data_IF_927243242207
#
_entry.id   IF_927243242207
#
_cell.length_a   1.000
_cell.length_b   1.000
_cell.length_c   1.000
_cell.angle_alpha   90.00
_cell.angle_beta   90.00
_cell.angle_gamma   90.00
#
_symmetry.space_group_name_H-M   'P 1'
#
loop_
_entity.id
_entity.type
_entity.pdbx_description
1 polymer ?
#
# COMPACT_ATOMS: atom_id res chain seq x y z
N UNK A 1 -20.31 -3.17 -0.92
CA UNK A 1 -18.79 -3.59 -0.19
C UNK A 1 -17.46 -2.65 -0.91
N UNK A 2 -17.62 -2.98 -2.31
CA UNK A 2 -16.49 -2.86 -3.07
C UNK A 2 -16.31 -1.16 -3.32
N UNK A 3 -17.32 -0.19 -3.35
CA UNK A 3 -17.17 1.11 -2.93
C UNK A 3 -16.93 1.23 -1.17
N UNK A 4 -17.20 0.80 -0.35
CA UNK A 4 -16.85 1.00 0.76
C UNK A 4 -15.49 0.31 1.06
N UNK A 5 -14.85 -0.83 0.70
CA UNK A 5 -13.37 -0.93 0.08
C UNK A 5 -12.74 0.18 -0.05
N UNK A 6 -13.02 0.48 -1.07
CA UNK A 6 -12.29 1.21 -2.02
C UNK A 6 -11.73 2.96 -1.64
N UNK A 7 -13.13 3.55 -0.79
CA UNK A 7 -13.15 4.44 0.29
C UNK A 7 -12.69 4.63 1.54
N UNK A 8 -12.26 3.33 1.97
CA UNK A 8 -11.72 2.70 3.07
C UNK A 8 -9.77 2.80 3.25
N UNK A 9 -9.77 2.54 1.47
CA UNK A 9 -8.13 2.43 0.94
C UNK A 9 -7.42 3.96 0.71
N UNK A 10 -8.48 4.38 0.11
CA UNK A 10 -8.33 5.92 -0.11
C UNK A 10 -7.63 6.37 0.74
N UNK A 11 -8.16 6.14 2.19
CA UNK A 11 -7.21 7.14 3.36
C UNK A 11 -6.36 6.86 3.42
N UNK A 12 -5.37 5.90 3.34
CA UNK A 12 -4.32 5.56 3.16
C UNK A 12 -3.19 6.37 1.75
N UNK A 13 -4.08 7.12 1.30
CA UNK A 13 -2.82 7.90 -0.09
C UNK A 13 -3.21 9.45 -0.10
N UNK A 14 -4.34 9.65 0.62
CA UNK A 14 -4.62 11.23 0.54
C UNK A 14 -3.52 12.33 0.63
N UNK A 15 -2.87 11.94 1.55
CA UNK A 15 -1.68 12.89 1.88
C UNK A 15 -0.89 13.15 0.94
N UNK A 16 -0.53 11.97 -0.08
CA UNK A 16 0.78 12.09 -0.75
C UNK A 16 0.55 12.96 -1.84
N UNK A 17 0.14 13.69 -2.53
CA UNK A 17 -0.18 15.14 -3.31
C UNK A 17 0.19 16.28 -2.54
N UNK A 18 -0.18 16.24 -1.17
CA UNK A 18 -1.00 17.27 -0.49
C UNK A 18 0.59 18.05 0.50
N UNK A 19 1.68 16.80 0.45
CA UNK A 19 2.87 17.15 1.40
C UNK A 19 3.19 18.67 1.07
N UNK A 20 3.16 19.76 0.26
CA UNK A 20 3.99 20.80 -0.10
C UNK A 20 2.97 22.02 0.55
N UNK A 21 1.49 21.39 0.53
CA UNK A 21 0.46 22.36 1.31
C UNK A 21 0.77 22.20 2.57
N UNK A 22 0.71 21.14 2.99
CA UNK A 22 0.62 20.84 4.57
C UNK A 22 2.45 21.42 5.31
N UNK A 23 3.21 21.18 4.30
CA UNK A 23 4.49 21.87 4.99
C UNK A 23 4.30 23.43 5.28
N UNK A 24 3.54 24.08 3.88
CA UNK A 24 3.43 25.65 3.79
C UNK A 24 2.32 26.20 4.89
N UNK A 25 1.55 25.00 5.38
CA UNK A 25 0.26 25.71 6.17
C UNK A 25 0.62 25.34 7.44
N UNK A 26 1.26 24.25 7.81
CA UNK A 26 1.18 23.98 9.35
C UNK A 26 2.98 24.52 9.62
N UNK A 27 4.19 24.99 9.33
CA UNK A 27 5.09 25.47 8.91
C UNK A 27 5.83 24.77 9.59
N UNK A 28 6.12 23.57 9.11
CA UNK A 28 6.61 22.34 9.49
C UNK A 28 7.41 21.96 8.04
N UNK A 29 9.18 21.38 8.48
CA UNK A 29 9.64 20.95 7.61
C UNK A 29 9.56 20.20 6.62
N UNK A 30 10.02 20.22 5.42
CA UNK A 30 9.52 18.93 4.38
C UNK A 30 10.02 17.73 4.82
N UNK A 31 11.14 17.47 5.55
CA UNK A 31 11.27 15.61 5.94
C UNK A 31 10.03 15.15 7.28
N UNK A 32 9.61 16.64 7.99
CA UNK A 32 8.10 16.13 8.57
C UNK A 32 6.98 16.07 7.73
N UNK A 33 7.02 16.20 7.09
CA UNK A 33 5.59 16.54 5.81
C UNK A 33 6.08 14.67 5.03
N UNK A 34 7.04 14.45 4.87
CA UNK A 34 7.56 13.15 4.11
C UNK A 34 7.52 12.44 5.15
N UNK A 35 7.27 12.40 6.48
CA UNK A 35 6.76 11.64 7.58
C UNK A 35 5.65 11.05 7.40
N UNK A 36 4.79 11.79 6.96
CA UNK A 36 3.11 11.17 6.84
C UNK A 36 3.18 10.43 5.89
N UNK A 37 3.36 9.91 5.15
CA UNK A 37 4.02 8.92 4.17
C UNK A 37 4.17 7.65 5.09
N UNK A 38 5.55 7.68 5.62
CA UNK A 38 5.60 7.05 6.81
C UNK A 38 4.61 6.29 7.54
N UNK A 39 3.98 7.31 8.36
CA UNK A 39 3.23 7.39 9.36
C UNK A 39 1.90 6.56 8.22
N UNK A 40 1.34 6.34 7.35
CA UNK A 40 0.42 5.71 6.64
C UNK A 40 0.85 4.43 7.13
N UNK A 41 1.72 4.39 6.44
CA UNK A 41 2.16 3.17 5.69
C UNK A 41 2.34 2.20 6.81
N UNK A 42 2.95 2.71 8.29
CA UNK A 42 3.56 1.84 9.41
C UNK A 42 2.13 1.81 10.13
N UNK A 43 1.07 2.78 10.30
CA UNK A 43 -0.11 2.73 10.77
C UNK A 43 -0.79 1.14 10.03
N UNK A 44 -0.73 1.23 9.02
CA UNK A 44 -1.21 -0.03 7.99
C UNK A 44 -0.45 -1.23 7.94
N UNK A 45 0.71 -0.78 7.88
CA UNK A 45 1.36 -2.53 8.58
C UNK A 45 0.80 -3.05 10.17
N UNK A 46 0.47 -1.82 10.73
CA UNK A 46 0.54 -2.11 12.30
C UNK A 46 -1.15 -2.52 12.42
N UNK A 47 -2.28 -2.32 11.39
CA UNK A 47 -3.27 -2.56 11.02
C UNK A 47 -3.65 -3.93 10.66
N UNK A 48 -2.55 -4.58 9.40
CA UNK A 48 -2.46 -5.78 8.91
C UNK A 48 -2.28 -6.82 10.19
N UNK A 49 -1.36 -6.61 10.82
CA UNK A 49 -0.29 -7.27 11.92
C UNK A 49 -1.31 -7.64 13.12
N UNK A 50 -2.08 -7.00 13.30
CA UNK A 50 -3.03 -6.26 14.78
C UNK A 50 -4.42 -6.66 14.75
N UNK A 51 -5.14 -6.16 13.48
CA UNK A 51 -6.83 -5.87 13.17
C UNK A 51 -6.68 -6.73 12.78
N UNK A 52 -6.32 -7.15 11.50
CA UNK A 52 -6.69 -8.27 10.50
C UNK A 52 -7.02 -9.59 10.74
N UNK A 53 -6.41 -10.30 11.58
CA UNK A 53 -6.50 -11.61 12.41
C UNK A 53 -7.57 -11.90 13.34
N UNK A 54 -7.84 -10.29 13.77
CA UNK A 54 -9.38 -10.46 14.89
C UNK A 54 -10.60 -10.64 13.89
N UNK A 55 -10.58 -10.70 12.84
CA UNK A 55 -11.64 -11.27 11.41
C UNK A 55 -12.28 -12.37 11.34
N UNK A 56 -11.37 -13.16 12.76
CA UNK A 56 -11.17 -15.17 12.49
C UNK A 56 -11.74 -14.87 13.89
N UNK A 57 -11.88 -14.10 14.42
CA UNK A 57 -12.79 -14.11 15.98
C UNK A 57 -13.61 -13.38 16.36
N UNK A 58 -13.67 -12.25 15.82
CA UNK A 58 -15.11 -11.43 15.95
C UNK A 58 -15.79 -11.74 15.35
N UNK A 59 -17.20 -11.13 15.37
CA UNK A 59 -18.54 -11.21 14.27
C UNK A 59 -17.63 -9.97 13.06
N UNK A 60 -17.60 -10.34 11.74
CA UNK A 60 -17.06 -9.81 10.48
C UNK A 60 -17.47 -8.23 10.29
N UNK A 61 -19.16 -8.61 10.57
CA UNK A 61 -19.89 -7.57 10.27
C UNK A 61 -19.33 -6.27 11.32
N UNK A 62 -19.61 -6.55 12.60
CA UNK A 62 -19.09 -5.63 13.35
C UNK A 62 -17.86 -5.03 13.32
N UNK A 63 -16.84 -6.12 13.11
CA UNK A 63 -15.61 -5.34 12.45
C UNK A 63 -15.16 -4.53 11.35
N UNK A 64 -15.90 -4.93 10.86
CA UNK A 64 -15.95 -3.72 9.60
C UNK A 64 -16.36 -2.76 9.87
N UNK A 65 -17.84 -2.74 10.08
CA UNK A 65 -18.58 -1.67 10.48
C UNK A 65 -17.54 -0.56 11.66
N UNK A 66 -17.43 -1.21 12.73
CA UNK A 66 -16.62 -0.28 13.72
C UNK A 66 -15.23 0.17 12.63
N UNK A 67 -14.64 -0.54 12.23
CA UNK A 67 -13.25 0.07 11.43
C UNK A 67 -13.82 1.00 10.17
N UNK A 68 -14.96 0.91 9.80
CA UNK A 68 -15.28 1.98 8.69
C UNK A 68 -15.49 3.04 9.49
N UNK A 69 -16.46 3.13 10.01
CA UNK A 69 -16.53 4.22 11.64
C UNK A 69 -15.69 5.09 12.45
N UNK A 70 -14.40 4.39 12.72
CA UNK A 70 -13.56 4.82 13.15
C UNK A 70 -12.78 5.50 12.13
N UNK A 71 -12.51 4.90 11.30
CA UNK A 71 -11.78 5.80 9.82
C UNK A 71 -12.50 7.12 9.45
N UNK A 72 -13.21 6.89 9.62
CA UNK A 72 -14.75 8.10 9.05
C UNK A 72 -14.64 9.14 10.47
N UNK A 73 -14.29 8.46 11.60
CA UNK A 73 -14.02 9.56 13.00
C UNK A 73 -12.69 9.89 13.34
N UNK A 74 -11.47 9.37 12.44
CA UNK A 74 -10.18 9.71 12.50
C UNK A 74 -10.03 10.42 11.34
N UNK A 75 -10.42 10.40 10.30
CA UNK A 75 -10.46 11.31 8.89
C UNK A 75 -11.41 12.72 9.65
N UNK A 76 -12.05 12.88 10.16
CA UNK A 76 -12.46 14.05 10.78
C UNK A 76 -11.93 14.50 11.83
N UNK A 77 -11.11 13.78 13.00
CA UNK A 77 -10.33 14.44 14.05
C UNK A 77 -8.93 14.95 13.31
N UNK A 78 -8.31 13.92 12.31
CA UNK A 78 -7.31 14.54 11.41
C UNK A 78 -7.15 15.95 10.73
N UNK A 79 -8.78 16.23 10.41
CA UNK A 79 -9.15 17.34 9.64
C UNK A 79 -8.51 18.68 10.60
N UNK A 80 -8.54 18.60 11.61
CA UNK A 80 -8.80 19.82 12.66
C UNK A 80 -7.48 19.88 13.06
N UNK A 81 -6.24 18.69 12.58
CA UNK A 81 -4.99 18.73 12.89
C UNK A 81 -4.09 20.37 13.23
N UNK A 82 -4.13 20.66 14.33
CA UNK A 82 -3.29 22.56 14.65
C UNK A 82 -1.95 21.85 14.25
N UNK A 83 -1.13 21.18 14.53
CA UNK A 83 0.07 21.09 14.63
C UNK A 83 0.56 19.64 13.75
N UNK A 84 2.15 19.48 12.99
CA UNK A 84 3.03 18.06 12.63
C UNK A 84 2.38 17.05 12.85
N UNK A 85 2.73 16.75 14.66
CA UNK A 85 2.76 15.72 15.45
C UNK A 85 1.23 15.28 15.18
N UNK A 86 0.44 16.04 15.77
CA UNK A 86 -0.96 15.86 16.15
C UNK A 86 -1.58 14.85 14.27
N UNK A 87 -1.47 15.56 13.07
CA UNK A 87 -0.79 15.15 11.76
C UNK A 87 -0.85 13.76 11.38
N UNK A 88 0.54 13.52 11.97
CA UNK A 88 0.88 12.34 12.17
C UNK A 88 0.14 11.04 12.64
N UNK A 89 -0.14 11.41 14.31
CA UNK A 89 -0.76 10.99 14.76
C UNK A 89 -2.54 10.13 14.18
N UNK A 90 -2.47 11.13 13.67
CA UNK A 90 -4.22 10.78 12.93
C UNK A 90 -4.00 10.02 11.60
N UNK A 91 -2.93 10.51 10.99
CA UNK A 91 -3.00 9.43 10.05
C UNK A 91 -2.44 8.19 10.65
N UNK A 92 -1.46 7.87 11.21
CA UNK A 92 -1.62 6.57 11.74
C UNK A 92 -3.15 6.18 12.21
N UNK A 93 -3.41 6.87 12.88
CA UNK A 93 -4.87 5.88 13.28
C UNK A 93 -5.84 6.14 12.54
N UNK A 94 -5.96 7.08 11.23
CA UNK A 94 -6.65 6.41 9.75
C UNK A 94 -6.15 5.46 9.02
N UNK A 95 -4.90 5.24 8.65
CA UNK A 95 -4.03 3.72 7.91
C UNK A 95 -4.45 2.65 8.85
N UNK A 96 -4.24 2.85 10.41
CA UNK A 96 -4.29 1.43 11.28
C UNK A 96 -5.98 0.85 11.01
N UNK A 97 -7.05 1.94 10.64
CA UNK A 97 -8.42 1.55 10.57
C UNK A 97 -8.47 1.16 9.49
N UNK A 98 -8.15 2.03 8.26
CA UNK A 98 -8.50 1.72 7.06
C UNK A 98 -8.08 0.08 6.53
N UNK A 99 -7.32 -0.82 7.21
CA UNK A 99 -7.06 -1.90 6.73
C UNK A 99 -8.48 -2.84 7.01
N UNK A 100 -9.88 -2.05 7.36
CA UNK A 100 -11.02 -2.51 7.12
C UNK A 100 -11.82 -2.85 5.69
N UNK A 101 -10.42 -2.29 5.19
CA UNK A 101 -10.98 -2.72 3.56
C UNK A 101 -10.69 -3.89 3.34
N UNK A 102 -9.84 -4.89 4.30
CA UNK A 102 -8.88 -6.53 3.76
C UNK A 102 -10.25 -7.11 4.63
N UNK A 103 -10.27 -6.67 5.89
CA UNK A 103 -11.70 -7.26 7.07
C UNK A 103 -12.88 -7.19 5.66
N UNK A 104 -13.18 -6.09 5.01
CA UNK A 104 -14.26 -6.38 4.18
C UNK A 104 -14.44 -7.45 3.25
N UNK A 105 -12.93 -7.64 2.34
CA UNK A 105 -12.49 -8.34 1.42
C UNK A 105 -12.86 -9.79 2.17
N UNK A 106 -12.43 -10.29 2.70
CA UNK A 106 -12.21 -11.26 3.71
C UNK A 106 -14.11 -11.70 3.93
N UNK A 107 -15.04 -10.97 4.50
CA UNK A 107 -16.42 -11.12 4.61
C UNK A 107 -17.22 -11.52 3.65
N UNK A 108 -16.51 -10.82 2.46
CA UNK A 108 -17.76 -10.78 0.93
C UNK A 108 -16.84 -12.29 0.69
N UNK A 109 -16.13 -12.80 0.50
CA UNK A 109 -15.80 -14.59 0.54
C UNK A 109 -16.47 -15.13 1.53
N UNK A 110 -17.14 -14.37 2.49
CA UNK A 110 -17.63 -15.42 3.64
C UNK A 110 -19.23 -15.89 3.57
N UNK A 111 -19.92 -14.59 2.74
CA UNK A 111 -21.03 -14.23 2.32
C UNK A 111 -21.54 -15.27 0.97
N UNK A 112 -20.66 -15.69 0.41
CA UNK A 112 -20.81 -16.44 -0.82
C UNK A 112 -21.03 -18.12 -0.74
N UNK A 113 -21.37 -18.99 -1.90
CA UNK A 113 -21.06 -20.30 -2.20
C UNK A 113 -19.48 -20.34 -2.47
N UNK A 114 -19.20 -21.59 -2.28
CA UNK A 114 -17.63 -21.53 -2.75
C UNK A 114 -16.95 -21.48 -4.24
N UNK A 115 -18.23 -21.73 -5.39
CA UNK A 115 -17.99 -21.38 -6.87
C UNK A 115 -18.05 -20.03 -7.07
N UNK A 116 -18.19 -18.90 -6.08
CA UNK A 116 -18.84 -17.31 -6.33
C UNK A 116 -17.42 -16.78 -5.96
N UNK A 117 -16.91 -16.99 -5.21
CA UNK A 117 -15.86 -16.43 -4.14
C UNK A 117 -14.69 -16.03 -4.74
N UNK A 118 -14.46 -16.40 -5.92
CA UNK A 118 -13.47 -15.58 -6.64
C UNK A 118 -13.91 -14.60 -7.11
N UNK A 119 -15.20 -14.51 -7.69
CA UNK A 119 -15.37 -13.42 -8.28
C UNK A 119 -16.03 -11.88 -7.19
N UNK A 120 -16.76 -12.88 -6.00
CA UNK A 120 -16.85 -12.03 -5.02
C UNK A 120 -15.47 -10.37 -4.88
N UNK A 121 -14.84 -11.93 -4.01
CA UNK A 121 -13.25 -11.55 -3.66
C UNK A 121 -12.76 -10.58 -4.55
N UNK A 122 -12.88 -10.85 -6.19
CA UNK A 122 -12.54 -10.07 -6.92
C UNK A 122 -12.95 -8.69 -7.28
N UNK A 123 -14.31 -8.80 -7.30
CA UNK A 123 -15.43 -7.34 -7.39
C UNK A 123 -15.05 -6.42 -5.63
N UNK A 124 -14.56 -7.17 -4.71
CA UNK A 124 -14.40 -6.21 -3.66
C UNK A 124 -12.85 -5.54 -3.68
N UNK A 125 -11.86 -6.47 -4.20
CA UNK A 125 -10.42 -6.13 -4.50
C UNK A 125 -10.76 -4.95 -5.73
N UNK A 126 -11.34 -4.92 -6.75
CA UNK A 126 -11.36 -4.25 -7.41
C UNK A 126 -11.77 -2.54 -7.02
N UNK A 127 -12.87 -2.64 -6.00
CA UNK A 127 -12.71 -1.33 -5.24
C UNK A 127 -11.42 -0.50 -4.74
N UNK A 128 -10.60 -1.80 -3.68
CA UNK A 128 -9.69 -1.20 -3.06
C UNK A 128 -8.62 -0.30 -4.21
N UNK A 129 -8.32 -1.15 -5.45
CA UNK A 129 -7.26 -0.54 -6.59
C UNK A 129 -7.77 0.70 -6.96
N UNK A 130 -9.28 0.78 -7.42
CA UNK A 130 -9.61 2.23 -7.51
C UNK A 130 -9.44 3.16 -6.77
N UNK A 131 -10.25 2.91 -5.48
CA UNK A 131 -10.20 3.49 -4.26
C UNK A 131 -8.58 4.42 -3.90
N UNK A 132 -7.64 3.15 -4.21
CA UNK A 132 -6.22 3.63 -4.42
C UNK A 132 -5.79 4.45 -5.32
N UNK A 133 -6.40 4.80 -6.31
CA UNK A 133 -5.19 5.19 -7.83
C UNK A 133 -6.46 5.93 -7.50
N UNK A 134 -7.79 6.64 -7.52
CA UNK A 134 -8.45 7.99 -7.66
C UNK A 134 -8.27 8.63 -6.21
N UNK A 135 -7.74 7.76 -5.08
CA UNK A 135 -7.49 9.29 -4.30
C UNK A 135 -6.89 10.07 -4.37
N UNK A 136 -5.41 9.91 -4.74
CA UNK A 136 -4.59 10.98 -5.38
C UNK A 136 -4.83 12.11 -6.13
N UNK A 137 -6.03 11.60 -6.84
CA UNK A 137 -6.10 12.74 -7.91
C UNK A 137 -7.50 13.75 -7.06
N UNK A 138 -8.28 12.74 -6.43
CA UNK A 138 -9.60 13.04 -5.81
C UNK A 138 -8.93 14.20 -4.69
N UNK A 139 -7.87 14.04 -4.09
CA UNK A 139 -7.28 14.82 -3.16
C UNK A 139 -6.83 16.24 -3.35
N UNK A 140 -5.72 15.81 -4.80
CA UNK A 140 -5.47 16.75 -5.06
C UNK A 140 -6.47 18.37 -5.54
N UNK A 141 -7.55 17.18 -6.38
CA UNK A 141 -8.84 18.68 -6.75
C UNK A 141 -9.16 19.21 -5.61
N UNK A 142 -9.62 18.04 -4.19
CA UNK A 142 -10.05 18.39 -3.26
C UNK A 142 -9.60 19.86 -2.38
N UNK A 143 -8.67 19.66 -2.45
CA UNK A 143 -6.90 20.78 -2.18
C UNK A 143 -6.91 21.97 -2.39
N UNK A 144 -6.83 21.93 -3.39
CA UNK A 144 -7.22 23.49 -4.36
C UNK A 144 -8.69 24.27 -3.90
N UNK A 145 -9.63 23.22 -3.67
CA UNK A 145 -10.67 23.82 -3.48
C UNK A 145 -11.09 24.11 -2.37
N UNK A 146 -10.19 23.69 -0.76
CA UNK A 146 -10.22 24.10 -0.24
C UNK A 146 -9.43 23.36 1.36
N UNK A 147 -7.94 23.69 0.53
CA UNK A 147 -6.87 22.70 1.47
C UNK A 147 -7.13 21.59 1.64
N UNK A 148 -5.98 21.24 2.35
CA UNK A 148 -6.15 19.69 2.58
C UNK A 148 -6.46 19.19 3.67
N UNK A 149 -6.84 20.34 4.45
CA UNK A 149 -8.39 20.30 5.70
C UNK A 149 -9.75 19.66 5.10
N UNK A 150 -10.29 20.16 3.77
CA UNK A 150 -11.00 19.71 3.29
C UNK A 150 -11.04 18.70 2.88
N UNK A 151 -9.97 17.85 2.07
CA UNK A 151 -10.16 16.35 1.53
C UNK A 151 -10.10 15.57 2.98
N UNK A 152 -9.81 15.67 3.91
CA UNK A 152 -10.13 14.34 4.89
C UNK A 152 -11.56 14.65 5.30
N UNK A 153 -12.09 16.11 5.69
CA UNK A 153 -13.51 16.18 6.17
C UNK A 153 -13.98 15.47 4.93
N UNK A 154 -14.36 15.80 3.90
CA UNK A 154 -14.73 15.55 2.61
C UNK A 154 -15.15 14.01 2.07
N UNK A 155 -13.98 13.21 3.00
CA UNK A 155 -13.70 12.28 2.53
C UNK A 155 -14.42 11.28 3.82
N UNK A 156 -14.15 11.95 5.13
CA UNK A 156 -15.06 11.24 6.57
C UNK A 156 -16.28 10.88 5.65
N UNK A 157 -17.39 11.88 5.23
CA UNK A 157 -18.71 11.54 5.04
C UNK A 157 -19.07 10.17 4.17
N UNK A 158 -18.61 10.37 3.30
CA UNK A 158 -18.96 9.36 2.55
C UNK A 158 -18.39 7.83 3.09
N UNK A 159 -17.37 7.91 3.97
CA UNK A 159 -16.61 6.42 4.92
C UNK A 159 -17.52 6.26 6.49
N UNK A 160 -18.23 7.49 6.63
CA UNK A 160 -19.38 7.52 7.62
C UNK A 160 -21.12 6.77 6.87
N UNK A 161 -21.39 7.03 5.65
CA UNK A 161 -22.28 6.52 4.75
C UNK A 161 -22.47 5.43 4.85
N UNK A 162 -20.56 4.83 4.24
CA UNK A 162 -20.70 3.78 3.89
C UNK A 162 -20.81 2.45 5.48
N UNK A 163 -20.18 2.89 6.51
CA UNK A 163 -20.27 2.53 7.67
C UNK A 163 -21.92 2.13 8.13
N UNK A 164 -22.65 2.83 8.01
CA UNK A 164 -23.83 3.21 8.38
C UNK A 164 -24.82 2.13 7.27
N UNK A 165 -24.32 2.23 6.06
CA UNK A 165 -25.10 1.39 4.80
C UNK A 165 -25.11 -0.08 5.37
N UNK A 166 -23.61 -0.33 5.44
CA UNK A 166 -23.04 -1.93 5.94
C UNK A 166 -23.83 -2.27 6.91
N UNK A 167 -23.89 -1.83 8.21
CA UNK A 167 -24.76 -1.49 9.63
C UNK A 167 -25.81 -2.02 9.16
N UNK A 168 -26.66 -1.22 8.28
CA UNK A 168 -28.22 -1.83 8.20
C UNK A 168 -28.18 -2.94 7.04
N UNK A 169 -27.49 -3.01 6.10
CA UNK A 169 -27.90 -4.22 5.07
C UNK A 169 -26.95 -5.69 4.98
N UNK A 170 -25.93 -5.34 5.73
CA UNK A 170 -25.24 -6.90 5.75
C UNK A 170 -25.87 -7.58 7.09
N UNK A 171 -25.41 -9.12 6.70
CA UNK A 171 -26.25 -10.27 7.54
C UNK A 171 -24.87 -10.34 8.64
N UNK A 172 -25.41 -10.69 10.05
CA UNK A 172 -24.23 -11.25 10.73
C UNK A 172 -23.77 -12.63 10.30
N UNK A 173 -22.63 -12.63 10.54
CA UNK A 173 -21.34 -13.90 9.89
C UNK A 173 -20.68 -14.03 11.29
N UNK A 174 -21.14 -14.99 11.97
CA UNK A 174 -20.30 -15.65 13.19
C UNK A 174 -19.04 -16.28 12.96
N UNK A 175 -18.19 -15.78 13.08
CA UNK A 175 -16.31 -16.57 13.13
C UNK A 175 -16.75 -18.11 13.74
N UNK A 176 -15.84 -18.61 13.13
CA UNK A 176 -16.01 -20.38 13.66
C UNK A 176 -14.67 -20.70 14.12
N UNK A 177 -13.92 -19.63 14.66
CA UNK A 177 -12.34 -19.89 14.74
C UNK A 177 -12.23 -20.50 16.16
N UNK A 178 -11.76 -21.60 16.48
CA UNK A 178 -11.22 -21.79 17.68
C UNK A 178 -10.20 -21.75 18.36
N UNK A 179 -9.56 -20.89 17.50
CA UNK A 179 -8.05 -20.12 18.76
C UNK A 179 -8.48 -18.69 18.66
N UNK A 180 -7.54 -19.08 20.21
CA UNK A 180 -7.87 -17.35 20.69
C UNK A 180 -6.85 -16.40 19.87
N UNK A 181 -6.84 -14.91 20.36
CA UNK A 181 -6.52 -13.98 19.58
C UNK A 181 -4.94 -13.75 19.53
N UNK A 182 -4.41 -14.44 20.86
CA UNK A 182 -2.60 -14.38 20.92
C UNK A 182 -2.22 -15.80 20.40
N UNK A 183 -2.70 -16.22 20.22
CA UNK A 183 -2.58 -17.73 19.39
C UNK A 183 -2.79 -17.79 18.12
N UNK A 184 -3.64 -17.39 17.40
CA UNK A 184 -3.16 -16.88 16.03
C UNK A 184 -2.08 -15.58 15.65
N UNK A 185 -2.01 -14.31 16.64
CA UNK A 185 -0.71 -13.47 16.32
C UNK A 185 0.59 -14.36 16.13
N UNK A 186 0.79 -15.55 17.37
CA UNK A 186 1.87 -16.75 17.64
C UNK A 186 1.98 -17.36 16.02
N UNK A 187 0.72 -18.03 16.02
CA UNK A 187 0.80 -18.70 14.46
C UNK A 187 1.41 -17.99 13.24
N UNK A 188 1.09 -16.93 13.26
CA UNK A 188 1.21 -15.54 11.94
C UNK A 188 2.65 -15.52 11.86
N UNK A 189 3.22 -15.11 13.24
CA UNK A 189 4.34 -15.22 13.80
C UNK A 189 5.88 -16.50 13.33
N UNK A 190 5.10 -17.78 13.68
CA UNK A 190 5.50 -18.81 13.16
C UNK A 190 5.73 -19.25 12.26
N UNK A 191 5.12 -18.71 11.34
CA UNK A 191 5.11 -18.96 10.09
C UNK A 191 6.38 -18.64 8.94
N UNK A 192 6.93 -17.05 10.03
CA UNK A 192 8.16 -16.66 9.44
C UNK A 192 9.37 -18.04 9.66
N UNK A 193 9.57 -18.76 10.90
CA UNK A 193 10.27 -19.81 11.09
C UNK A 193 10.08 -20.60 10.58
N UNK A 194 9.32 -21.31 10.06
CA UNK A 194 8.70 -22.37 9.51
C UNK A 194 9.11 -22.39 8.18
N UNK A 195 8.79 -20.81 7.50
CA UNK A 195 8.64 -21.13 6.00
C UNK A 195 10.18 -19.96 5.29
N UNK A 196 10.76 -20.62 4.79
CA UNK A 196 12.03 -20.53 4.04
C UNK A 196 11.58 -19.25 3.34
N UNK A 197 11.01 -19.63 2.28
CA UNK A 197 9.94 -19.27 1.29
C UNK A 197 9.30 -17.90 1.50
N UNK A 198 8.70 -17.23 2.91
CA UNK A 198 7.90 -16.71 3.12
C UNK A 198 8.79 -15.38 3.46
N UNK A 199 10.21 -15.63 4.48
CA UNK A 199 11.14 -14.78 4.64
C UNK A 199 11.83 -14.26 3.20
N UNK A 200 12.05 -15.06 2.55
CA UNK A 200 12.79 -14.38 0.90
C UNK A 200 11.87 -13.22 0.22
N UNK A 201 10.17 -13.92 0.27
CA UNK A 201 9.38 -13.62 -0.54
C UNK A 201 8.43 -12.03 0.01
N UNK A 202 9.41 -11.99 1.55
CA UNK A 202 8.79 -10.90 2.33
C UNK A 202 10.16 -10.12 2.43
N UNK A 203 11.58 -10.05 2.08
CA UNK A 203 11.96 -9.27 2.31
C UNK A 203 12.20 -8.52 0.72
N UNK A 204 11.98 -9.63 -0.49
CA UNK A 204 11.46 -8.87 -1.77
C UNK A 204 11.14 -7.80 -1.65
N UNK A 205 9.69 -8.31 -1.21
CA UNK A 205 8.29 -7.33 -1.33
C UNK A 205 8.56 -6.20 -0.22
N UNK A 206 8.91 -6.50 1.32
CA UNK A 206 9.34 -5.40 1.71
C UNK A 206 10.32 -4.19 0.52
N UNK A 207 11.24 -4.99 0.22
CA UNK A 207 12.77 -3.71 -0.73
C UNK A 207 11.92 -3.31 -1.68
N UNK A 208 10.72 -3.83 -2.22
CA UNK A 208 10.25 -3.64 -3.43
C UNK A 208 9.54 -2.26 -3.24
N UNK A 209 8.60 -2.72 -1.98
CA UNK A 209 7.71 -1.50 -1.75
C UNK A 209 8.48 -0.42 -0.97
N UNK A 210 9.88 -0.38 -0.47
CA UNK A 210 10.45 0.39 0.04
C UNK A 210 11.02 1.68 -1.33
N UNK A 211 11.86 0.47 -2.12
CA UNK A 211 12.33 1.41 -3.44
C UNK A 211 10.70 2.02 -3.88
N UNK A 212 9.28 1.67 -4.02
CA UNK A 212 8.53 2.14 -4.79
C UNK A 212 7.69 3.33 -3.83
N UNK A 213 8.05 2.98 -2.74
CA UNK A 213 7.41 4.54 -1.71
C UNK A 213 8.88 5.64 -1.38
N UNK A 214 10.06 5.50 -2.09
CA UNK A 214 10.87 6.31 -2.40
C UNK A 214 10.11 7.73 -3.58
N UNK A 215 9.77 6.88 -4.35
CA UNK A 215 8.84 8.30 -5.36
C UNK A 215 7.51 8.64 -4.88
N UNK A 216 6.56 8.15 -3.96
CA UNK A 216 5.63 8.41 -3.59
C UNK A 216 5.72 10.00 -2.21
N UNK A 217 6.88 9.68 -2.21
CA UNK A 217 7.35 10.51 -0.62
C UNK A 217 7.95 11.92 -1.73
N UNK A 218 8.73 11.54 -2.67
CA UNK A 218 10.15 12.81 -3.19
C UNK A 218 9.13 13.09 -4.18
N UNK A 219 8.84 12.69 -5.07
CA UNK A 219 8.06 13.04 -6.27
C UNK A 219 7.33 14.25 -6.22
N UNK A 220 6.27 14.50 -4.81
CA UNK A 220 5.55 15.52 -4.71
C UNK A 220 6.18 16.69 -4.73
N UNK A 221 7.62 16.21 -4.02
CA UNK A 221 8.30 18.30 -3.97
C UNK A 221 9.27 18.54 -4.62
N UNK A 222 9.13 17.76 -5.38
CA UNK A 222 10.12 17.68 -7.02
C UNK A 222 9.29 18.26 -8.28
N UNK A 223 7.34 17.80 -8.29
CA UNK A 223 7.00 18.48 -8.93
C UNK A 223 6.35 20.00 -8.43
N UNK A 224 6.15 19.84 -7.11
CA UNK A 224 5.72 21.13 -6.56
C UNK A 224 6.67 22.45 -7.00
N UNK A 225 7.79 22.21 -6.95
CA UNK A 225 9.40 23.06 -6.80
C UNK A 225 9.83 23.33 -8.06
N UNK A 226 10.84 24.17 -8.34
CA UNK A 226 11.44 24.54 -9.84
C UNK A 226 11.70 23.22 -10.00
N UNK A 227 11.45 23.21 -11.69
CA UNK A 227 10.85 24.01 -12.66
C UNK A 227 9.86 23.95 -13.04
N UNK A 228 9.26 22.49 -12.33
CA UNK A 228 7.47 22.34 -12.51
C UNK A 228 6.24 23.41 -11.80
N UNK A 229 6.80 23.32 -10.73
CA UNK A 229 5.77 24.45 -9.55
C UNK A 229 4.17 24.38 -9.78
N UNK A 230 3.74 22.81 -9.62
CA UNK A 230 2.37 22.27 -10.55
C UNK A 230 1.50 22.43 -9.35
N UNK A 231 0.22 22.31 -9.47
CA UNK A 231 -0.51 22.27 -8.52
C UNK A 231 -0.91 21.06 -8.03
N UNK A 232 -1.31 20.71 -6.89
CA UNK A 232 -2.07 19.39 -6.08
C UNK A 232 -2.54 18.86 -6.86
N UNK A 233 -3.58 18.89 -8.03
CA UNK A 233 -4.16 18.79 -8.72
C UNK A 233 -3.48 17.84 -10.11
N UNK A 234 -2.56 18.93 -10.30
CA UNK A 234 -1.87 18.25 -11.76
C UNK A 234 -0.94 17.13 -11.11
N UNK A 235 -0.33 16.94 -9.71
CA UNK A 235 0.40 16.05 -9.16
C UNK A 235 -0.12 14.78 -9.11
N UNK A 236 -1.44 15.14 -8.66
CA UNK A 236 -2.95 14.23 -8.45
C UNK A 236 -3.04 13.17 -9.41
N UNK A 237 -3.46 14.06 -10.56
CA UNK A 237 -3.21 13.57 -12.18
C UNK A 237 -2.28 12.95 -12.69
N UNK A 238 -1.00 13.11 -12.49
CA UNK A 238 -0.13 12.30 -12.51
C UNK A 238 0.00 10.98 -12.16
N UNK A 239 -0.44 10.91 -10.65
CA UNK A 239 -0.51 9.60 -9.72
C UNK A 239 -1.99 8.67 -10.80
N UNK A 240 -2.58 8.76 -12.23
CA UNK A 240 -3.14 8.44 -12.61
C UNK A 240 -2.26 7.33 -13.60
N UNK A 241 -0.75 7.92 -14.17
CA UNK A 241 0.04 6.47 -14.35
C UNK A 241 0.11 5.33 -13.78
N UNK A 242 -0.33 5.62 -12.39
CA UNK A 242 -0.07 4.08 -11.78
C UNK A 242 -1.17 3.11 -12.12
N UNK A 243 -2.51 3.88 -13.07
CA UNK A 243 -3.12 2.57 -13.91
C UNK A 243 -2.64 1.51 -14.52
N UNK A 244 -1.22 1.62 -15.08
CA UNK A 244 -0.34 0.44 -16.17
C UNK A 244 -0.38 -0.17 -14.88
N UNK A 245 0.06 -0.08 -13.63
CA UNK A 245 0.31 -1.18 -12.09
C UNK A 245 -1.43 -2.46 -12.42
N UNK A 246 -2.24 -2.12 -12.36
CA UNK A 246 -3.74 -2.48 -12.65
C UNK A 246 -3.44 -3.77 -13.87
N UNK A 247 -3.11 -2.92 -15.20
CA UNK A 247 -2.76 -4.07 -16.54
C UNK A 247 -1.96 -4.92 -16.15
N UNK A 248 -0.65 -4.13 -15.28
CA UNK A 248 0.52 -5.13 -15.18
C UNK A 248 -0.02 -6.47 -14.04
N UNK A 249 -0.49 -6.00 -13.49
CA UNK A 249 -1.08 -7.23 -12.32
C UNK A 249 -1.94 -8.39 -12.77
N UNK A 250 -2.85 -8.03 -14.18
CA UNK A 250 -3.47 -9.00 -15.20
C UNK A 250 -2.36 -9.65 -16.36
N UNK A 251 -1.53 -9.36 -16.43
CA UNK A 251 -0.56 -9.66 -17.47
C UNK A 251 0.88 -10.69 -16.26
N UNK A 252 0.91 -10.25 -15.61
CA UNK A 252 2.13 -10.90 -14.39
C UNK A 252 1.12 -12.33 -14.14
N UNK A 253 -0.21 -11.91 -13.86
CA UNK A 253 -0.97 -13.15 -13.11
C UNK A 253 -0.53 -14.35 -14.58
N UNK A 254 -0.74 -14.01 -15.42
CA UNK A 254 -1.03 -14.89 -16.50
C UNK A 254 0.37 -15.59 -17.02
N UNK A 255 1.45 -14.37 -17.10
CA UNK A 255 2.83 -15.19 -16.92
C UNK A 255 2.83 -16.02 -15.50
N UNK A 256 2.64 -16.01 -14.40
CA UNK A 256 3.10 -17.16 -13.32
C UNK A 256 2.25 -18.03 -13.31
N UNK A 257 0.70 -18.24 -14.21
CA UNK A 257 -0.12 -19.09 -14.41
C UNK A 257 0.52 -20.08 -14.89
N UNK A 258 1.70 -19.76 -16.19
CA UNK A 258 2.56 -20.53 -16.77
C UNK A 258 3.75 -20.70 -16.34
N UNK A 259 4.42 -20.84 -15.15
CA UNK A 259 5.11 -21.28 -14.36
C UNK A 259 6.22 -20.12 -14.37
N UNK A 260 6.38 -19.09 -14.90
CA UNK A 260 7.11 -17.90 -15.25
C UNK A 260 7.14 -17.08 -14.55
N UNK A 261 6.93 -17.55 -12.81
CA UNK A 261 7.34 -16.60 -11.74
C UNK A 261 8.30 -15.92 -11.23
N UNK A 262 9.87 -17.15 -11.07
CA UNK A 262 10.88 -16.54 -11.05
C UNK A 262 11.05 -14.90 -12.28
N UNK A 263 10.76 -16.03 -13.32
CA UNK A 263 10.94 -14.37 -14.29
C UNK A 263 10.46 -13.27 -14.26
N UNK A 264 8.96 -13.22 -13.78
CA UNK A 264 8.22 -12.56 -13.27
C UNK A 264 8.98 -11.70 -12.14
N UNK A 265 9.30 -12.30 -11.60
CA UNK A 265 9.78 -11.49 -10.53
C UNK A 265 11.27 -11.27 -10.46
N UNK A 266 11.91 -11.57 -11.32
CA UNK A 266 13.48 -10.61 -11.22
C UNK A 266 13.03 -9.24 -12.71
N UNK A 267 12.37 -9.96 -13.61
CA UNK A 267 12.22 -8.70 -14.42
C UNK A 267 11.29 -7.84 -13.58
N UNK A 268 10.31 -7.87 -12.89
CA UNK A 268 9.81 -6.97 -12.13
C UNK A 268 10.75 -6.21 -11.24
N UNK A 269 11.69 -6.62 -10.48
CA UNK A 269 12.77 -6.14 -9.28
C UNK A 269 13.25 -5.02 -10.91
N UNK A 270 14.20 -5.89 -11.96
CA UNK A 270 14.89 -5.02 -12.62
C UNK A 270 14.29 -4.17 -13.52
N UNK A 271 13.33 -4.00 -13.95
CA UNK A 271 12.19 -2.41 -14.26
C UNK A 271 12.05 -1.91 -13.27
N UNK A 272 12.06 -2.15 -11.87
CA UNK A 272 11.71 -0.99 -10.58
C UNK A 272 13.25 -0.25 -10.82
N UNK A 273 13.92 -1.24 -10.90
CA UNK A 273 15.69 -0.66 -10.82
C UNK A 273 15.99 0.33 -11.77
N UNK A 274 15.34 -0.39 -13.24
CA UNK A 274 15.36 0.90 -14.38
C UNK A 274 14.78 2.12 -14.41
N UNK A 275 13.35 1.66 -14.01
CA UNK A 275 12.68 2.96 -13.83
C UNK A 275 13.45 4.32 -12.94
N UNK A 276 14.25 3.92 -11.97
CA UNK A 276 14.98 4.59 -10.90
C UNK A 276 16.24 5.78 -11.69
N UNK A 277 16.81 4.30 -12.63
CA UNK A 277 17.33 5.08 -13.50
C UNK A 277 16.74 6.27 -14.58
N UNK A 278 16.16 5.89 -15.21
CA UNK A 278 15.20 6.78 -16.01
C UNK A 278 14.92 7.91 -15.50
N UNK A 279 14.35 8.06 -14.22
CA UNK A 279 14.27 9.07 -13.38
C UNK A 279 15.45 10.06 -13.05
N UNK A 280 16.39 9.32 -12.67
CA UNK A 280 17.63 10.09 -12.30
C UNK A 280 17.97 10.76 -13.91
N UNK A 281 18.03 10.19 -14.85
CA UNK A 281 18.75 11.00 -16.21
C UNK A 281 17.52 11.38 -16.81
N UNK A 282 16.51 12.05 -15.82
CA UNK A 282 15.17 12.76 -16.58
C UNK A 282 14.73 13.74 -15.64
N UNK A 283 15.57 14.35 -14.59
CA UNK A 283 14.84 14.89 -13.37
C UNK A 283 14.38 16.35 -13.86
N UNK A 284 14.95 17.12 -15.18
CA UNK A 284 14.04 18.42 -15.80
C UNK A 284 13.03 17.74 -16.82
N UNK A 285 12.27 16.62 -17.21
CA UNK A 285 12.18 16.55 -18.63
C UNK A 285 10.76 14.98 -17.92
N UNK A 286 9.83 16.16 -17.92
CA UNK A 286 8.09 15.35 -17.92
C UNK A 286 8.33 13.94 -18.77
N UNK A 287 8.21 13.82 -20.06
CA UNK A 287 8.53 12.26 -20.42
C UNK A 287 9.11 11.30 -20.04
N UNK A 288 10.25 11.62 -19.14
CA UNK A 288 11.08 10.96 -18.92
C UNK A 288 10.99 10.61 -17.24
N UNK A 289 10.16 11.51 -16.57
CA UNK A 289 9.48 11.14 -15.23
C UNK A 289 8.59 10.16 -15.22
N UNK A 290 8.13 10.73 -16.40
CA UNK A 290 6.51 10.09 -17.29
C UNK A 290 6.62 8.74 -16.96
N UNK A 291 7.72 8.16 -18.07
CA UNK A 291 8.42 6.47 -17.97
C UNK A 291 9.21 5.66 -17.10
N UNK A 292 9.59 6.91 -16.18
CA UNK A 292 10.32 6.20 -15.00
C UNK A 292 9.21 5.71 -14.06
N UNK A 293 7.90 6.45 -14.09
CA UNK A 293 6.50 5.99 -13.15
C UNK A 293 6.57 4.97 -13.48
N UNK A 294 6.00 5.20 -14.95
CA UNK A 294 4.96 3.81 -15.37
C UNK A 294 6.05 2.81 -15.16
N UNK A 295 7.31 2.39 -15.31
CA UNK A 295 8.21 1.52 -15.15
C UNK A 295 8.43 0.77 -13.60
N UNK A 296 8.12 2.18 -12.66
CA UNK A 296 7.86 1.32 -11.63
C UNK A 296 6.92 1.27 -10.73
N UNK A 297 5.50 1.38 -11.58
CA UNK A 297 4.81 0.85 -10.87
C UNK A 297 4.64 -0.66 -11.81
N UNK A 298 4.74 -0.69 -12.84
CA UNK A 298 4.65 -2.05 -13.67
C UNK A 298 6.09 -3.28 -12.90
N UNK A 299 6.97 -2.48 -12.37
CA UNK A 299 7.84 -3.76 -11.58
C UNK A 299 7.38 -3.43 -10.06
N UNK A 300 6.53 -2.43 -9.73
CA UNK A 300 6.29 -2.86 -8.03
C UNK A 300 5.02 -3.97 -8.27
N UNK A 301 4.42 -3.70 -9.06
CA UNK A 301 3.01 -4.66 -9.73
C UNK A 301 3.11 -6.33 -9.96
N UNK A 302 4.31 -6.23 -10.49
CA UNK A 302 4.99 -7.51 -10.68
C UNK A 302 5.63 -8.47 -9.86
N UNK A 303 6.53 -7.80 -8.64
CA UNK A 303 6.96 -8.57 -7.92
C UNK A 303 5.78 -8.66 -6.41
N UNK A 304 4.44 -8.02 -6.57
CA UNK A 304 3.47 -8.05 -5.88
C UNK A 304 2.89 -9.33 -5.91
N UNK A 305 2.90 -9.36 -7.26
CA UNK A 305 1.17 -10.48 -7.75
C UNK A 305 2.18 -11.63 -8.11
N UNK A 306 3.59 -11.56 -8.19
CA UNK A 306 4.17 -12.87 -7.97
C UNK A 306 4.88 -13.28 -6.83
N UNK A 307 5.29 -12.66 -6.10
CA UNK A 307 5.57 -13.08 -4.43
C UNK A 307 4.02 -13.63 -3.86
N UNK A 308 3.27 -12.75 -4.17
CA UNK A 308 1.72 -13.69 -3.74
C UNK A 308 1.12 -14.62 -4.44
N UNK A 309 1.59 -14.75 -5.97
CA UNK A 309 1.37 -16.43 -6.35
C UNK A 309 2.04 -17.78 -5.71
N UNK A 310 3.22 -17.23 -5.27
CA UNK A 310 4.15 -18.19 -5.06
C UNK A 310 3.37 -18.22 -3.21
N UNK A 311 3.33 -17.31 -2.53
CA UNK A 311 2.68 -17.38 -1.33
C UNK A 311 1.47 -18.64 -0.71
N UNK A 312 0.27 -18.14 -1.77
CA UNK A 312 -0.76 -18.93 -1.99
C UNK A 312 -1.01 -20.05 -2.44
N UNK A 313 0.46 -20.18 -3.05
CA UNK A 313 0.62 -21.90 -3.31
C UNK A 313 1.57 -22.66 -1.92
N UNK A 314 2.20 -22.05 -1.45
CA UNK A 314 2.73 -22.84 -0.13
C UNK A 314 1.52 -23.45 0.77
N UNK A 315 0.87 -22.84 1.39
CA UNK A 315 0.42 -23.51 2.26
C UNK A 315 -1.16 -23.36 2.44
N UNK A 316 -2.42 -24.01 0.90
CA UNK A 316 -3.51 -23.67 1.16
C UNK A 316 -4.68 -23.02 2.35
N UNK A 317 -4.22 -23.87 3.40
CA UNK A 317 -5.08 -23.69 4.88
C UNK A 317 -4.12 -22.58 5.51
N UNK A 318 -2.97 -21.73 5.02
CA UNK A 318 -2.73 -20.67 5.69
C UNK A 318 -2.98 -19.73 4.96
N UNK A 319 -3.05 -19.65 3.69
CA UNK A 319 -3.34 -18.33 2.69
C UNK A 319 -3.50 -16.69 3.10
N UNK A 320 -3.99 -16.81 4.46
CA UNK A 320 -4.84 -15.26 4.86
C UNK A 320 -3.57 -15.27 6.18
N UNK A 321 -3.20 -15.91 6.30
CA UNK A 321 -1.65 -16.07 7.85
C UNK A 321 -0.45 -15.38 7.12
N UNK A 322 -0.12 -16.34 5.74
CA UNK A 322 0.85 -16.25 4.91
C UNK A 322 0.47 -14.84 4.34
N UNK A 323 -0.56 -14.14 3.41
CA UNK A 323 -0.67 -12.87 2.84
C UNK A 323 -0.27 -11.41 4.17
N UNK A 324 -1.14 -11.79 5.65
CA UNK A 324 -0.99 -11.33 6.61
C UNK A 324 0.31 -10.87 6.52
N UNK A 325 1.07 -11.67 6.98
CA UNK A 325 2.81 -11.97 7.04
C UNK A 325 3.54 -10.84 6.71
N UNK A 326 3.40 -11.45 5.06
CA UNK A 326 4.08 -10.73 3.87
C UNK A 326 3.71 -9.05 4.00
N UNK A 327 2.29 -8.86 3.89
CA UNK A 327 1.69 -7.87 3.76
C UNK A 327 1.96 -6.72 4.61
N UNK A 328 2.33 -6.92 6.02
CA UNK A 328 3.06 -6.47 7.07
C UNK A 328 4.24 -6.01 7.00
N UNK A 329 5.31 -7.01 6.17
CA UNK A 329 6.37 -7.20 5.66
C UNK A 329 6.41 -5.74 5.01
N UNK A 330 6.15 -6.18 3.90
CA UNK A 330 5.81 -5.21 2.80
C UNK A 330 5.29 -3.83 3.10
N UNK A 331 4.35 -3.59 3.58
CA UNK A 331 4.20 -1.75 4.53
C UNK A 331 5.48 -1.47 5.02
N UNK A 332 6.16 -2.58 6.07
CA UNK A 332 7.35 -2.43 7.18
C UNK A 332 8.40 -1.54 5.90
N UNK A 333 8.61 -2.22 4.73
CA UNK A 333 9.85 -2.16 3.94
C UNK A 333 9.25 -0.49 3.56
N UNK A 334 7.96 -0.45 2.98
CA UNK A 334 7.36 0.88 2.71
C UNK A 334 7.61 2.30 3.68
N UNK A 335 7.52 1.88 4.69
CA UNK A 335 7.81 3.14 5.49
C UNK A 335 8.75 3.35 5.80
N UNK A 336 9.92 2.40 6.00
CA UNK A 336 11.07 2.95 5.89
C UNK A 336 11.98 3.32 4.72
N UNK A 337 11.69 2.92 3.26
CA UNK A 337 11.58 3.59 2.43
C UNK A 337 11.48 4.57 2.65
N UNK A 338 9.94 5.29 3.07
CA UNK A 338 9.65 6.55 3.28
C UNK A 338 10.45 7.46 4.10
N UNK A 339 10.45 7.08 5.22
CA UNK A 339 10.93 7.56 6.06
C UNK A 339 12.38 7.57 5.96
N UNK A 340 13.15 6.87 5.17
CA UNK A 340 14.64 7.07 4.90
C UNK A 340 14.80 8.38 3.65
N UNK A 341 13.36 8.15 3.17
CA UNK A 341 13.62 9.13 1.77
C UNK A 341 13.01 10.82 2.21
N UNK A 342 12.63 10.85 3.44
CA UNK A 342 12.42 12.50 3.95
C UNK A 342 13.96 13.14 4.55
N UNK A 343 14.36 12.10 4.80
CA UNK A 343 16.19 12.65 5.45
C UNK A 343 17.10 12.62 3.99
N UNK A 344 16.75 11.54 2.86
CA UNK A 344 17.52 11.81 2.14
C UNK A 344 17.36 13.16 1.04
N UNK A 345 16.38 13.53 1.08
CA UNK A 345 15.86 14.64 0.49
C UNK A 345 16.34 15.41 1.04
N UNK A 346 16.41 16.02 2.36
CA UNK A 346 17.01 17.26 2.75
C UNK A 346 18.42 17.38 2.49
N UNK A 347 19.35 16.31 2.43
CA UNK A 347 20.75 16.37 2.37
C UNK A 347 21.27 16.29 0.73
N UNK A 348 20.29 15.77 0.42
CA UNK A 348 21.27 15.21 -1.56
C UNK A 348 19.99 15.46 -2.49
N UNK A 349 18.75 15.92 -2.31
CA UNK A 349 17.67 16.32 -3.09
C UNK A 349 16.92 15.04 -4.10
N UNK A 350 16.77 15.37 -4.85
CA UNK A 350 16.37 14.62 -6.02
C UNK A 350 17.45 13.11 -6.58
N UNK A 351 18.48 13.67 -7.10
CA UNK A 351 19.53 12.68 -7.32
C UNK A 351 19.78 11.60 -6.03
N UNK A 352 19.81 12.18 -4.80
CA UNK A 352 20.41 11.01 -3.46
C UNK A 352 18.93 10.15 -3.20
N UNK A 353 17.36 10.74 -3.75
CA UNK A 353 16.10 10.08 -3.67
C UNK A 353 16.44 9.44 -5.07
N UNK A 354 16.83 9.09 -6.59
CA UNK A 354 16.79 8.24 -7.35
C UNK A 354 18.49 6.97 -6.96
N UNK A 355 19.18 7.50 -6.25
CA UNK A 355 19.92 6.70 -5.95
C UNK A 355 20.08 5.81 -5.19
N UNK A 356 19.24 6.29 -3.69
CA UNK A 356 18.08 5.44 -2.56
C UNK A 356 17.23 4.47 -3.17
N UNK A 357 16.20 4.66 -4.24
CA UNK A 357 15.61 4.00 -4.51
C UNK A 357 16.04 2.90 -5.58
N UNK A 358 17.44 3.17 -6.91
CA UNK A 358 17.81 2.35 -7.31
C UNK A 358 18.80 1.31 -6.15
N UNK A 359 19.34 1.44 -5.17
CA UNK A 359 19.88 0.53 -4.28
C UNK A 359 18.96 -0.31 -3.98
N UNK A 360 17.92 0.30 -3.35
CA UNK A 360 17.24 -0.62 -3.00
C UNK A 360 16.51 -1.61 -3.94
N UNK A 361 16.29 -1.26 -5.08
CA UNK A 361 16.00 -1.91 -6.13
C UNK A 361 17.27 -2.95 -6.33
N UNK A 362 18.27 -2.58 -6.53
CA UNK A 362 19.46 -3.87 -6.15
C UNK A 362 19.66 -4.64 -5.16
N UNK A 363 18.81 -3.88 -4.02
CA UNK A 363 19.04 -4.94 -2.89
C UNK A 363 18.17 -6.05 -2.79
N UNK A 364 16.44 -5.74 -3.69
CA UNK A 364 16.04 -6.37 -3.62
C UNK A 364 16.12 -7.94 -4.94
N UNK A 365 17.23 -7.06 -5.67
CA UNK A 365 17.60 -8.08 -6.81
C UNK A 365 18.27 -9.35 -6.06
N UNK A 366 19.36 -8.89 -5.22
CA UNK A 366 20.40 -9.79 -4.71
C UNK A 366 19.62 -10.27 -3.82
N UNK A 367 18.68 -10.15 -3.03
CA UNK A 367 17.72 -11.13 -2.18
C UNK A 367 17.08 -11.84 -3.53
N UNK A 368 16.38 -11.52 -4.19
CA UNK A 368 15.91 -13.05 -5.12
C UNK A 368 16.85 -13.80 -5.66
N UNK A 369 18.03 -12.78 -6.17
CA UNK A 369 19.58 -13.88 -6.56
C UNK A 369 19.54 -15.32 -5.99
N UNK A 370 19.63 -14.81 -3.84
CA UNK A 370 19.90 -15.70 -3.10
C UNK A 370 18.99 -16.52 -3.21
N UNK A 371 17.43 -16.23 -3.06
CA UNK A 371 16.54 -16.99 -3.37
C UNK A 371 16.81 -18.46 -4.37
N UNK A 372 16.91 -18.19 -5.64
CA UNK A 372 17.23 -18.61 -6.50
C UNK A 372 18.38 -19.63 -6.08
N UNK A 373 19.16 -19.34 -5.91
CA UNK A 373 21.05 -20.23 -4.93
C UNK A 373 20.56 -21.30 -4.13
N UNK A 374 19.46 -20.60 -3.22
CA UNK A 374 18.98 -21.52 -2.33
C UNK A 374 17.93 -22.58 -2.71
N UNK A 375 16.99 -22.55 -3.34
CA UNK A 375 16.03 -23.47 -3.87
C UNK A 375 16.55 -24.17 -5.09
N UNK A 376 17.47 -23.79 -6.02
CA UNK A 376 18.38 -24.36 -6.75
C UNK A 376 18.78 -25.93 -5.69
N UNK A 377 19.87 -25.40 -4.55
CA UNK A 377 20.43 -26.44 -3.82
C UNK A 377 19.26 -26.92 -2.71
N UNK A 378 18.37 -27.08 -2.57
CA UNK A 378 17.54 -27.81 -1.78
C UNK A 378 16.79 -29.12 -3.24
N UNK A 379 16.92 -28.91 -4.08
CA UNK A 379 16.37 -29.41 -4.98
C UNK A 379 17.47 -30.44 -5.93
N UNK A 380 19.05 -30.53 -5.16
CA UNK A 380 19.77 -31.09 -5.64
C UNK A 380 20.22 -31.91 -4.74
N UNK A 381 19.57 -31.72 -3.59
CA UNK A 381 20.18 -33.01 -2.49
C UNK A 381 18.67 -33.73 -2.26
#
# INVERSE_FOLDING_TARGET
MAVATGLSCAGNYFAQPLLDLITRDLHVSAALAGFVVTASQAGYALGLLLIVPLGDVLDRRRLAVGLLAATAAFLALTSAAPTGPLLLAGTVAVALTAVGAQVVVGYAAALVPDEARGRAVATVMSGVLLGGLLARTVSGVLAELGGWRTVYWVSAIPVAVMALLLHRHLPRVRSCARLSYPALLRSSLSLLREEPLLRWRSAIGALSLAAYSVQLTALTFLLAGPPFGWSESRIGLFGLLGVVGVVTMTFAGRLNDRGLVQYVTGCGIATLGGGWLLLLAGAGSLPWLAVGIVALNVGQQAVLNSSQTVLYALRPEARNRLNSVFMTSFFIGGATGSALTALVWARAGWSGVCLQGAGLAAAALAVWGLERLSTARARSR
#
